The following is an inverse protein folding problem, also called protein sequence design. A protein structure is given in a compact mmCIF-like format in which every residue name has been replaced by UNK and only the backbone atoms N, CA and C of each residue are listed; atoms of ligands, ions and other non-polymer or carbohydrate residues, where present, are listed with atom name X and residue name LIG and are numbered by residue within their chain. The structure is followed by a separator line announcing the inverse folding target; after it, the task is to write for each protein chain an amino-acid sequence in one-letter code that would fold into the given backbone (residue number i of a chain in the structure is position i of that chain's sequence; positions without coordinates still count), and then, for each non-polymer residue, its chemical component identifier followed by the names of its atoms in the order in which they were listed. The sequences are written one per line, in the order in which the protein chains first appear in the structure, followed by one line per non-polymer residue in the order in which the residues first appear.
data_IF_675771566661
#
_entry.id   IF_675771566661
#
_cell.length_a   1.000
_cell.length_b   1.000
_cell.length_c   1.000
_cell.angle_alpha   90.00
_cell.angle_beta   90.00
_cell.angle_gamma   90.00
#
_symmetry.space_group_name_H-M   'P 1'
#
loop_
_entity.id
_entity.type
_entity.pdbx_description
1 polymer ?
#
# COMPACT_ATOMS: atom_id res chain seq x y z
N UNK A 1 -3.30 -37.22 -34.17
CA UNK A 1 -4.00 -36.17 -32.72
C UNK A 1 -3.43 -34.73 -33.13
N UNK A 2 -1.85 -34.71 -33.01
CA UNK A 2 -1.92 -32.98 -33.32
C UNK A 2 -2.19 -32.50 -34.75
N UNK A 3 -2.36 -33.16 -36.10
CA UNK A 3 -2.36 -32.60 -37.10
C UNK A 3 -4.37 -32.17 -37.15
N UNK A 4 -4.94 -33.47 -36.30
CA UNK A 4 -6.48 -32.97 -36.55
C UNK A 4 -6.76 -31.78 -35.40
N UNK A 5 -6.53 -31.71 -34.19
CA UNK A 5 -6.35 -30.52 -33.71
C UNK A 5 -5.87 -29.07 -34.28
N UNK A 6 -4.92 -28.78 -35.03
CA UNK A 6 -4.77 -27.84 -35.87
C UNK A 6 -5.27 -27.81 -37.09
N UNK A 7 -6.38 -28.54 -37.56
CA UNK A 7 -7.59 -28.03 -38.43
C UNK A 7 -8.50 -27.75 -37.99
N UNK A 8 -9.13 -28.49 -36.85
CA UNK A 8 -9.97 -27.93 -35.43
C UNK A 8 -9.81 -26.73 -35.47
N UNK A 9 -8.70 -26.36 -34.87
CA UNK A 9 -8.62 -24.83 -34.54
C UNK A 9 -8.47 -24.04 -36.05
N UNK A 10 -8.10 -24.13 -36.92
CA UNK A 10 -8.23 -23.51 -38.58
C UNK A 10 -9.90 -23.37 -38.95
N UNK A 11 -10.54 -24.21 -38.53
CA UNK A 11 -11.77 -24.30 -38.67
C UNK A 11 -12.88 -23.58 -37.90
N UNK A 12 -12.31 -23.53 -36.48
CA UNK A 12 -12.87 -22.66 -35.62
C UNK A 12 -12.73 -21.01 -35.55
N UNK A 13 -11.35 -20.57 -36.39
CA UNK A 13 -11.17 -19.09 -36.87
C UNK A 13 -12.05 -18.65 -38.13
N UNK A 14 -12.11 -20.05 -38.95
CA UNK A 14 -12.74 -19.63 -40.00
C UNK A 14 -14.60 -19.47 -39.79
N UNK A 15 -14.77 -20.44 -38.77
CA UNK A 15 -15.95 -19.81 -38.10
C UNK A 15 -16.04 -18.55 -37.57
N UNK A 16 -15.35 -17.91 -37.10
CA UNK A 16 -15.30 -16.35 -36.52
C UNK A 16 -15.76 -15.03 -37.39
N UNK A 17 -14.38 -15.70 -38.57
CA UNK A 17 -14.99 -14.57 -39.42
C UNK A 17 -15.87 -14.47 -40.39
N UNK A 18 -16.82 -15.33 -39.88
CA UNK A 18 -18.38 -14.98 -40.79
C UNK A 18 -19.41 -14.80 -40.00
N UNK A 19 -19.15 -14.71 -38.56
CA UNK A 19 -19.81 -14.00 -37.55
C UNK A 19 -19.07 -12.72 -37.18
N UNK A 20 -18.69 -12.23 -37.80
CA UNK A 20 -18.08 -10.75 -37.11
C UNK A 20 -18.16 -10.11 -35.84
N UNK A 21 -19.58 -9.84 -35.86
CA UNK A 21 -20.36 -8.88 -34.80
C UNK A 21 -20.73 -9.85 -33.54
N UNK A 22 -21.07 -11.00 -33.67
CA UNK A 22 -21.23 -11.82 -32.70
C UNK A 22 -19.92 -12.41 -31.98
N UNK A 23 -19.03 -12.70 -32.83
CA UNK A 23 -17.61 -12.95 -32.19
C UNK A 23 -16.98 -12.13 -31.21
N UNK A 24 -17.19 -10.90 -31.91
CA UNK A 24 -16.10 -9.41 -31.26
C UNK A 24 -17.21 -9.26 -30.05
N UNK A 25 -18.51 -9.06 -30.02
CA UNK A 25 -19.26 -9.29 -28.86
C UNK A 25 -19.04 -9.92 -27.99
N UNK A 26 -18.68 -11.26 -27.94
CA UNK A 26 -18.50 -12.11 -26.69
C UNK A 26 -17.20 -12.26 -26.02
N UNK A 27 -16.20 -12.13 -27.86
CA UNK A 27 -15.00 -12.17 -27.10
C UNK A 27 -14.64 -10.87 -26.07
N UNK A 28 -15.58 -9.71 -26.65
CA UNK A 28 -15.02 -8.03 -25.65
C UNK A 28 -15.44 -8.90 -24.43
N UNK A 29 -16.36 -9.47 -24.06
CA UNK A 29 -17.10 -9.52 -22.61
C UNK A 29 -15.95 -10.94 -21.53
N UNK A 30 -14.91 -11.48 -22.12
CA UNK A 30 -13.55 -12.33 -21.97
C UNK A 30 -12.75 -11.22 -21.77
N UNK A 31 -12.43 -10.63 -22.60
CA UNK A 31 -11.59 -9.91 -22.47
C UNK A 31 -11.75 -9.02 -21.42
N UNK A 32 -12.96 -7.90 -21.77
CA UNK A 32 -13.25 -6.94 -20.44
C UNK A 32 -12.95 -7.81 -18.85
N UNK A 33 -13.47 -8.92 -19.05
CA UNK A 33 -13.46 -9.58 -17.90
C UNK A 33 -11.86 -10.28 -17.47
N UNK A 34 -11.31 -10.68 -18.33
CA UNK A 34 -9.62 -10.99 -17.98
C UNK A 34 -8.78 -9.51 -17.54
N UNK A 35 -9.41 -8.44 -18.26
CA UNK A 35 -8.57 -7.34 -18.42
C UNK A 35 -9.06 -6.37 -16.94
N UNK A 36 -10.10 -6.60 -16.38
CA UNK A 36 -10.49 -6.00 -15.61
C UNK A 36 -10.26 -7.05 -13.86
N UNK A 37 -9.87 -8.23 -13.83
CA UNK A 37 -9.19 -9.00 -12.95
C UNK A 37 -7.96 -8.21 -13.04
N UNK A 38 -7.26 -8.47 -13.92
CA UNK A 38 -5.15 -7.74 -13.76
C UNK A 38 -5.62 -6.92 -13.79
N UNK A 39 -5.95 -6.05 -14.04
CA UNK A 39 -5.80 -4.19 -13.68
C UNK A 39 -5.77 -4.31 -12.25
N UNK A 40 -6.72 -4.89 -12.01
CA UNK A 40 -7.86 -4.92 -10.65
C UNK A 40 -6.64 -5.32 -9.50
N UNK A 41 -5.98 -6.36 -9.46
CA UNK A 41 -5.09 -7.14 -9.05
C UNK A 41 -3.74 -6.35 -8.67
N UNK A 42 -3.31 -6.18 -10.09
CA UNK A 42 -2.13 -5.32 -10.32
C UNK A 42 -2.17 -3.58 -9.14
N UNK A 43 -3.15 -2.97 -9.20
CA UNK A 43 -3.56 -1.59 -8.69
C UNK A 43 -3.60 -2.02 -7.14
N UNK A 44 -4.41 -3.00 -6.80
CA UNK A 44 -4.59 -3.11 -5.61
C UNK A 44 -3.49 -4.15 -4.35
N UNK A 45 -2.55 -4.82 -5.38
CA UNK A 45 -1.04 -4.95 -4.96
C UNK A 45 -0.44 -4.09 -4.89
N UNK A 46 -0.10 -3.00 -5.85
CA UNK A 46 0.97 -2.23 -5.54
C UNK A 46 0.34 -0.73 -4.80
N UNK A 47 -0.72 -0.66 -4.84
CA UNK A 47 -1.19 -0.01 -2.88
C UNK A 47 -0.77 -0.26 -2.07
N UNK A 48 -1.27 -2.12 -1.75
CA UNK A 48 -1.12 -3.22 -0.32
C UNK A 48 0.45 -2.72 0.05
N UNK A 49 1.33 -3.06 -1.30
CA UNK A 49 2.88 -2.91 -0.43
C UNK A 49 3.20 -1.38 -0.70
N UNK A 50 2.39 -0.14 -0.88
CA UNK A 50 3.00 0.78 -0.41
C UNK A 50 2.49 1.54 0.93
N UNK A 51 1.39 1.21 1.63
CA UNK A 51 1.03 0.90 2.18
C UNK A 51 1.94 0.34 4.14
N UNK A 52 2.04 -1.27 3.29
CA UNK A 52 2.54 -1.84 4.20
C UNK A 52 4.01 -1.63 4.47
N UNK A 53 4.19 -1.16 3.44
CA UNK A 53 5.97 -0.32 3.38
C UNK A 53 5.97 0.57 3.97
N UNK A 54 4.77 1.66 4.09
CA UNK A 54 4.85 2.92 5.33
C UNK A 54 4.68 2.49 6.94
N UNK A 55 4.30 1.26 6.88
CA UNK A 55 3.90 0.57 8.15
C UNK A 55 5.18 -0.13 8.93
N UNK A 56 5.44 -0.99 8.11
CA UNK A 56 7.21 -1.71 8.33
C UNK A 56 8.27 -0.50 8.57
N UNK A 57 8.10 0.66 7.84
CA UNK A 57 9.08 1.69 8.04
C UNK A 57 8.85 2.38 9.43
N UNK A 58 7.68 2.08 10.07
CA UNK A 58 7.65 2.85 11.47
C UNK A 58 7.89 1.65 12.15
N UNK A 59 8.18 1.06 11.71
CA UNK A 59 8.71 -0.14 13.09
C UNK A 59 7.71 -1.19 13.58
N UNK A 60 7.18 -2.23 12.49
CA UNK A 60 6.27 -3.36 13.53
C UNK A 60 6.35 -3.69 15.34
N UNK A 61 7.78 -3.64 15.45
CA UNK A 61 8.06 -4.11 16.84
C UNK A 61 7.89 -2.88 18.05
N UNK A 62 7.46 -1.98 17.24
CA UNK A 62 6.86 -0.46 18.09
C UNK A 62 5.78 -0.40 18.53
N UNK A 63 5.89 0.24 19.56
CA UNK A 63 4.61 0.88 20.34
C UNK A 63 5.13 2.76 20.57
N UNK A 64 3.77 3.18 19.69
CA UNK A 64 4.32 5.02 19.93
C UNK A 64 3.24 5.24 20.74
N UNK A 65 4.04 6.62 21.66
CA UNK A 65 2.65 7.17 22.10
C UNK A 65 3.04 8.51 22.06
N UNK A 66 2.30 9.23 21.47
CA UNK A 66 2.64 10.39 21.11
C UNK A 66 1.36 11.52 22.18
N UNK A 67 1.88 12.56 22.17
CA UNK A 67 1.23 14.09 23.09
C UNK A 67 0.03 14.38 21.81
N UNK A 68 -1.26 14.62 22.05
CA UNK A 68 -2.27 15.06 21.65
C UNK A 68 -2.71 16.25 22.16
N UNK A 69 -2.80 17.40 21.49
CA UNK A 69 -3.74 18.22 21.98
C UNK A 69 -4.88 18.30 22.09
N UNK A 70 -5.68 18.50 23.47
CA UNK A 70 -6.97 17.97 23.74
C UNK A 70 -7.86 18.94 23.10
N UNK A 71 -9.42 18.34 22.82
CA UNK A 71 -9.99 19.46 21.35
C UNK A 71 -10.78 19.92 22.36
N UNK A 72 -10.81 20.37 23.84
CA UNK A 72 -11.91 21.05 24.93
C UNK A 72 -10.96 22.55 24.65
N UNK A 73 -9.60 22.10 24.34
CA UNK A 73 -8.87 23.60 24.61
C UNK A 73 -8.94 24.58 23.14
N UNK A 74 -9.81 23.86 22.42
CA UNK A 74 -10.63 25.04 20.86
C UNK A 74 -11.01 26.18 21.57
N UNK A 75 -12.19 25.40 22.31
CA UNK A 75 -13.49 26.48 22.54
C UNK A 75 -13.59 27.49 23.30
N UNK A 76 -12.58 27.33 24.24
CA UNK A 76 -12.45 28.16 25.24
C UNK A 76 -11.26 29.76 24.98
N UNK A 77 -11.65 29.86 23.31
CA UNK A 77 -10.55 30.70 22.79
C UNK A 77 -10.62 32.72 23.07
N UNK A 78 -12.11 32.34 24.08
CA UNK A 78 -12.51 33.80 24.01
C UNK A 78 -11.93 34.64 26.08
N UNK A 79 -11.11 33.78 26.62
CA UNK A 79 -10.41 34.49 27.82
C UNK A 79 -9.20 34.48 27.76
N UNK A 80 -8.86 36.35 27.13
CA UNK A 80 -7.06 36.69 27.37
C UNK A 80 -6.01 36.55 28.17
N UNK A 81 -6.63 35.41 29.15
CA UNK A 81 -5.51 34.95 30.12
C UNK A 81 -4.22 33.93 28.92
N UNK A 82 -2.89 34.85 29.16
CA UNK A 82 -1.91 34.07 29.07
C UNK A 82 -1.67 32.76 29.76
N UNK A 83 -2.40 31.63 29.36
CA UNK A 83 -2.21 30.86 29.80
C UNK A 83 -1.57 30.00 29.64
N UNK A 84 -0.52 29.25 30.09
CA UNK A 84 0.52 28.46 29.67
C UNK A 84 -0.26 27.28 29.95
N UNK A 85 -0.71 26.40 28.76
CA UNK A 85 -1.57 25.19 28.75
C UNK A 85 -0.43 23.84 28.92
N UNK A 86 -0.24 23.10 29.77
CA UNK A 86 0.61 21.94 30.15
C UNK A 86 -0.46 20.55 29.46
N UNK A 87 0.15 19.96 28.47
CA UNK A 87 -0.61 18.70 28.16
C UNK A 87 0.62 17.33 27.55
N UNK A 88 0.00 16.33 27.59
CA UNK A 88 0.58 15.13 26.58
C UNK A 88 1.52 14.77 27.82
N UNK A 89 2.88 13.91 27.35
CA UNK A 89 3.65 13.13 28.01
C UNK A 89 5.01 13.80 28.63
N UNK A 90 5.15 13.09 29.95
CA UNK A 90 6.19 13.49 30.53
C UNK A 90 7.46 12.99 30.86
N UNK A 91 8.71 13.41 31.03
CA UNK A 91 9.76 12.58 31.42
C UNK A 91 9.44 11.59 32.20
N UNK A 92 8.95 11.88 33.11
CA UNK A 92 8.85 10.79 34.30
C UNK A 92 7.99 9.56 34.16
N UNK A 93 6.93 9.96 33.14
CA UNK A 93 6.31 8.46 32.31
C UNK A 93 7.09 7.55 31.24
N UNK A 94 8.24 8.39 30.50
CA UNK A 94 8.98 7.54 29.92
C UNK A 94 10.19 6.60 30.58
N UNK A 95 10.73 7.30 31.91
CA UNK A 95 11.23 6.88 33.02
C UNK A 95 10.47 5.37 33.58
N UNK A 96 9.60 5.63 33.90
CA UNK A 96 8.22 4.63 34.57
C UNK A 96 7.84 3.69 33.15
N UNK A 97 8.02 4.10 31.83
CA UNK A 97 8.05 2.75 31.02
C UNK A 97 9.76 1.72 31.07
N UNK A 98 10.65 2.52 30.81
CA UNK A 98 11.72 1.60 31.04
C UNK A 98 11.93 0.80 31.95
N UNK A 99 11.49 1.57 33.24
CA UNK A 99 11.03 0.20 34.47
C UNK A 99 10.49 -0.59 34.25
N UNK A 100 9.58 -0.38 33.93
CA UNK A 100 8.00 -1.72 34.00
C UNK A 100 8.81 -2.70 32.92
N UNK A 101 9.29 -1.91 31.50
CA UNK A 101 10.08 -2.82 30.19
C UNK A 101 11.72 -3.08 30.32
N UNK A 102 12.08 -3.57 31.05
CA UNK A 102 13.73 -3.29 30.75
C UNK A 102 14.34 -4.04 29.49
N UNK A 103 13.56 -4.89 29.27
CA UNK A 103 14.22 -5.46 27.93
C UNK A 103 13.81 -4.67 26.93
N UNK A 104 12.67 -3.83 26.74
CA UNK A 104 12.30 -2.84 25.87
C UNK A 104 13.49 -1.66 25.78
N UNK A 105 13.72 -0.80 24.46
CA UNK A 105 14.40 0.18 24.05
C UNK A 105 13.18 1.38 23.84
N UNK A 106 13.52 1.80 25.12
CA UNK A 106 12.48 3.09 25.04
C UNK A 106 13.16 4.71 24.61
N UNK A 107 12.54 5.41 23.95
CA UNK A 107 13.36 6.33 22.96
C UNK A 107 12.53 7.90 23.92
N UNK A 108 12.94 8.66 23.67
CA UNK A 108 12.59 9.97 24.09
C UNK A 108 12.72 10.73 23.17
N UNK A 109 11.42 11.72 22.75
CA UNK A 109 11.77 12.30 21.46
C UNK A 109 10.70 13.54 21.51
N UNK A 110 11.25 15.05 21.35
CA UNK A 110 10.33 16.07 21.07
C UNK A 110 10.75 17.17 19.90
N UNK A 111 9.52 17.25 20.00
CA UNK A 111 9.53 17.87 18.34
C UNK A 111 8.89 19.31 18.15
N UNK A 112 10.13 20.31 17.75
CA UNK A 112 9.17 22.18 17.22
C UNK A 112 9.80 22.48 16.20
N UNK A 113 8.83 23.34 15.87
CA UNK A 113 9.60 24.16 14.64
C UNK A 113 10.23 24.87 15.06
N UNK A 114 11.49 25.16 14.22
CA UNK A 114 11.96 26.29 14.10
C UNK A 114 13.14 26.84 12.43
N UNK A 115 13.15 27.87 12.58
CA UNK A 115 14.04 28.38 11.31
C UNK A 115 15.53 27.75 11.54
N UNK A 116 16.13 27.42 10.61
CA UNK A 116 17.16 27.06 10.13
C UNK A 116 18.22 27.91 9.11
N UNK A 117 18.61 28.05 9.68
CA UNK A 117 19.62 29.51 8.57
C UNK A 117 21.55 29.17 8.60
N UNK A 118 21.55 29.19 7.03
CA UNK A 118 22.81 28.95 7.07
C UNK A 118 23.47 29.81 5.90
N UNK A 119 23.76 30.91 6.08
CA UNK A 119 24.34 31.85 4.96
C UNK A 119 23.42 32.49 5.09
N UNK A 120 22.78 32.72 3.42
CA UNK A 120 21.93 32.72 3.03
C UNK A 120 21.26 32.24 2.66
N UNK A 121 21.13 30.90 2.74
CA UNK A 121 19.91 29.92 2.92
C UNK A 121 19.04 29.83 4.29
N UNK A 122 17.91 29.91 4.19
CA UNK A 122 16.99 29.81 5.40
C UNK A 122 16.01 28.60 4.77
N UNK A 123 15.41 27.90 6.34
CA UNK A 123 14.45 26.75 5.76
C UNK A 123 13.89 26.72 7.14
N UNK A 124 12.29 27.00 7.41
CA UNK A 124 11.64 26.69 8.73
C UNK A 124 11.33 25.05 8.36
N UNK A 125 11.88 24.54 9.72
CA UNK A 125 11.92 22.86 9.62
C UNK A 125 11.60 22.25 11.21
N UNK A 126 11.37 21.27 11.21
CA UNK A 126 10.91 19.98 12.53
C UNK A 126 12.42 20.42 13.01
N UNK A 127 12.76 20.71 14.56
CA UNK A 127 13.73 20.32 15.03
C UNK A 127 13.07 19.01 15.84
N UNK A 128 14.13 18.33 15.69
CA UNK A 128 13.87 16.37 16.49
C UNK A 128 15.26 16.58 17.72
N UNK A 129 14.57 16.79 18.93
CA UNK A 129 15.35 16.41 20.05
C UNK A 129 15.14 14.75 20.56
N UNK A 130 16.58 14.11 20.73
CA UNK A 130 16.35 13.22 20.60
C UNK A 130 17.55 12.21 21.42
N UNK A 131 17.17 10.66 21.53
CA UNK A 131 18.11 10.22 22.16
C UNK A 131 18.95 9.06 21.18
N UNK A 132 20.11 8.77 21.86
CA UNK A 132 21.39 7.73 20.98
C UNK A 132 20.47 6.28 20.11
N UNK A 133 19.51 5.54 20.52
CA UNK A 133 18.85 4.44 20.48
C UNK A 133 17.48 4.89 19.23
N UNK A 134 17.28 6.65 18.93
CA UNK A 134 16.49 7.04 18.26
C UNK A 134 16.58 6.03 16.69
N UNK A 135 17.84 6.30 16.54
CA UNK A 135 18.15 5.55 15.24
C UNK A 135 17.90 3.80 14.89
N UNK A 136 18.62 2.89 15.37
CA UNK A 136 18.05 1.30 15.60
C UNK A 136 16.48 1.24 15.56
N UNK A 137 15.29 2.38 16.64
CA UNK A 137 14.55 2.20 17.17
C UNK A 137 13.41 2.58 15.36
N UNK A 138 14.02 3.55 14.25
CA UNK A 138 13.55 4.06 13.55
C UNK A 138 14.12 3.58 12.23
N UNK A 139 14.97 2.61 12.15
CA UNK A 139 15.39 2.05 10.95
C UNK A 139 15.96 2.53 10.08
N UNK A 140 16.54 3.99 10.22
CA UNK A 140 17.16 4.92 9.75
C UNK A 140 18.49 4.53 9.95
N UNK A 141 19.35 5.23 8.36
CA UNK A 141 20.67 4.90 8.35
C UNK A 141 21.76 6.33 8.36
N UNK A 142 22.62 6.20 8.79
CA UNK A 142 23.91 7.88 8.46
C UNK A 142 24.41 7.15 7.04
N UNK A 143 24.18 8.10 6.37
CA UNK A 143 25.08 8.18 4.93
C UNK A 143 26.17 8.48 5.05
N UNK A 144 26.83 9.65 5.81
CA UNK A 144 27.79 10.30 5.75
C UNK A 144 27.91 11.15 7.28
N UNK A 145 28.85 10.88 7.45
CA UNK A 145 29.23 11.05 9.27
C UNK A 145 29.04 10.44 10.06
N UNK A 146 28.44 10.52 11.49
CA UNK A 146 27.99 10.08 12.48
C UNK A 146 26.93 10.34 13.24
N UNK A 147 26.45 9.47 13.70
CA UNK A 147 24.78 9.73 14.45
C UNK A 147 25.49 10.32 15.70
N UNK A 148 24.12 10.61 16.34
CA UNK A 148 24.39 10.91 18.32
C UNK A 148 24.83 10.16 19.11
N UNK A 149 25.89 10.52 19.67
CA UNK A 149 26.12 9.82 20.71
C UNK A 149 25.83 9.72 22.38
N UNK A 150 25.95 8.89 22.91
CA UNK A 150 26.05 9.36 24.97
C UNK A 150 26.86 10.43 25.19
N UNK A 151 28.25 10.43 24.78
CA UNK A 151 29.01 11.53 24.93
C UNK A 151 28.24 12.93 24.71
N UNK A 152 27.40 12.81 23.70
CA UNK A 152 27.16 14.16 22.95
C UNK A 152 25.48 14.39 24.07
N UNK A 153 25.11 13.53 24.66
CA UNK A 153 24.18 13.36 25.52
C UNK A 153 24.37 14.14 26.62
N UNK A 154 25.24 13.13 27.45
CA UNK A 154 25.88 13.74 28.65
C UNK A 154 26.44 15.17 28.76
N UNK A 155 27.27 15.66 27.66
CA UNK A 155 28.14 17.38 27.79
C UNK A 155 27.35 18.06 27.02
N UNK A 156 25.87 17.83 26.79
CA UNK A 156 24.36 18.84 25.93
C UNK A 156 25.61 19.42 24.87
N UNK A 157 26.12 18.52 23.83
CA UNK A 157 26.52 19.17 23.15
C UNK A 157 25.94 19.96 21.97
N UNK A 158 27.04 20.82 21.28
CA UNK A 158 25.80 21.92 20.52
C UNK A 158 26.08 20.82 19.21
N UNK A 159 25.39 20.03 18.77
CA UNK A 159 25.86 18.92 17.38
C UNK A 159 24.64 18.42 17.18
N UNK A 160 24.51 18.33 15.63
CA UNK A 160 23.07 18.16 14.92
C UNK A 160 22.92 17.16 13.85
N UNK A 161 22.49 16.44 13.15
CA UNK A 161 22.75 15.36 12.44
C UNK A 161 21.58 16.00 11.45
N UNK A 162 21.71 16.35 10.29
CA UNK A 162 20.35 16.43 9.44
C UNK A 162 19.95 15.39 8.06
N UNK A 163 18.52 15.59 8.12
CA UNK A 163 17.74 14.81 7.03
C UNK A 163 18.25 15.11 5.51
N UNK A 164 18.05 14.34 4.85
CA UNK A 164 18.89 14.29 3.53
C UNK A 164 18.25 16.07 2.73
N UNK A 165 16.76 16.14 2.75
CA UNK A 165 16.62 16.66 2.10
C UNK A 165 16.59 18.16 2.83
N UNK A 166 16.66 18.27 4.07
CA UNK A 166 17.14 19.23 4.61
C UNK A 166 18.83 19.57 4.35
N UNK A 167 19.43 18.91 4.00
CA UNK A 167 20.58 18.67 4.01
C UNK A 167 20.93 19.89 2.74
N UNK A 168 20.16 19.02 1.71
CA UNK A 168 20.74 19.37 0.55
C UNK A 168 20.05 20.85 0.26
N UNK A 169 18.83 21.04 1.18
CA UNK A 169 18.60 22.76 0.88
C UNK A 169 19.64 23.78 1.62
N UNK A 170 20.33 23.15 2.57
CA UNK A 170 20.95 24.25 3.42
C UNK A 170 22.78 24.45 2.52
N UNK A 171 22.97 23.19 1.91
CA UNK A 171 24.34 22.83 1.75
C UNK A 171 24.28 22.20 0.75
N UNK A 172 23.99 23.43 -1.30
CA UNK A 172 23.42 22.25 -2.59
C UNK A 172 24.81 21.80 -2.75
N UNK A 173 26.03 22.25 -2.37
CA UNK A 173 26.60 22.61 -3.58
C UNK A 173 28.39 22.24 -2.48
N UNK A 174 27.81 21.67 -1.23
CA UNK A 174 28.93 21.92 0.04
C UNK A 174 28.75 20.83 0.88
N UNK A 175 30.22 20.25 1.18
CA UNK A 175 30.44 19.24 2.50
C UNK A 175 29.52 19.59 3.51
N UNK A 176 28.71 19.32 4.27
CA UNK A 176 27.80 19.64 5.71
C UNK A 176 29.03 19.36 6.66
N UNK A 177 29.33 18.30 6.79
CA UNK A 177 30.28 18.22 7.76
C UNK A 177 31.37 18.90 8.44
N UNK A 178 31.16 18.95 9.77
CA UNK A 178 31.88 20.34 10.45
C UNK A 178 31.67 21.81 10.16
N UNK A 179 30.10 21.86 9.33
CA UNK A 179 29.82 22.84 9.79
C UNK A 179 28.89 23.91 10.56
N UNK A 180 28.94 24.72 10.93
CA UNK A 180 28.29 25.33 11.81
C UNK A 180 27.02 25.78 11.21
N UNK A 181 25.42 25.18 11.58
CA UNK A 181 24.14 26.84 11.42
C UNK A 181 23.43 26.52 12.60
N UNK A 182 22.78 27.79 12.34
CA UNK A 182 21.63 28.45 13.32
C UNK A 182 20.56 27.87 13.16
N UNK A 183 19.96 27.38 14.66
CA UNK A 183 18.65 26.85 14.72
C UNK A 183 18.35 27.88 15.38
N UNK A 184 16.68 29.08 15.19
CA UNK A 184 16.54 29.68 16.29
C UNK A 184 16.93 31.48 15.64
N UNK A 185 17.44 32.19 16.73
CA UNK A 185 18.01 33.66 16.48
C UNK A 185 19.77 32.95 16.54
N UNK A 186 20.01 32.37 17.86
CA UNK A 186 21.02 32.53 18.53
C UNK A 186 21.91 31.20 18.11
N UNK A 187 21.21 30.16 18.78
CA UNK A 187 21.64 28.29 18.80
C UNK A 187 22.78 28.19 17.61
N UNK A 188 23.99 27.85 17.86
CA UNK A 188 24.38 27.47 16.43
C UNK A 188 25.08 25.89 17.40
N UNK A 189 24.62 25.17 16.24
CA UNK A 189 25.14 23.88 16.33
C UNK A 189 25.84 23.26 14.51
N UNK A 190 26.68 22.34 15.26
CA UNK A 190 27.58 21.54 14.28
C UNK A 190 27.06 20.76 13.58
N UNK A 191 27.25 20.76 12.76
CA UNK A 191 26.41 19.46 11.35
C UNK A 191 27.55 17.72 11.62
N UNK A 192 27.22 17.19 12.41
CA UNK A 192 28.04 15.72 12.27
C UNK A 192 27.68 14.90 11.42
N UNK A 193 26.48 14.39 11.26
CA UNK A 193 26.16 13.31 10.15
C UNK A 193 24.49 14.11 9.29
N UNK A 194 24.76 13.39 8.00
CA UNK A 194 23.46 13.38 7.43
C UNK A 194 22.89 11.95 7.26
N UNK A 195 21.78 11.98 7.35
CA UNK A 195 20.55 10.36 7.12
C UNK A 195 20.76 10.22 5.65
N UNK A 196 20.08 9.42 4.97
CA UNK A 196 19.71 8.45 4.36
C UNK A 196 18.30 9.39 3.66
N UNK A 197 18.12 9.52 2.25
CA UNK A 197 16.68 9.39 1.88
C UNK A 197 15.70 8.89 2.35
N UNK A 198 14.70 9.09 2.87
CA UNK A 198 13.98 7.87 3.54
C UNK A 198 12.53 7.98 2.49
N UNK A 199 12.51 9.50 1.62
CA UNK A 199 11.59 9.20 0.88
C UNK A 199 9.84 10.16 1.62
N UNK A 200 8.59 10.07 1.49
CA UNK A 200 7.71 10.21 1.97
C UNK A 200 7.29 9.41 3.20
N UNK A 201 7.83 8.86 3.91
CA UNK A 201 8.26 8.11 5.18
C UNK A 201 7.32 9.27 6.16
N UNK A 202 6.26 9.73 5.60
CA UNK A 202 5.94 11.41 6.62
C UNK A 202 5.85 10.89 8.15
N UNK A 203 5.59 11.66 8.77
CA UNK A 203 5.72 11.63 10.62
C UNK A 203 3.70 12.02 10.53
N UNK A 204 3.26 11.58 11.38
CA UNK A 204 1.82 12.15 11.30
C UNK A 204 1.67 13.25 11.37
N UNK A 205 2.86 14.57 11.41
CA UNK A 205 2.57 15.59 11.03
C UNK A 205 2.72 16.44 10.36
N UNK A 206 2.59 15.57 9.13
CA UNK A 206 2.91 15.54 7.57
C UNK A 206 4.46 15.96 7.04
N UNK A 207 5.34 16.01 8.08
CA UNK A 207 6.72 16.50 8.13
C UNK A 207 7.25 15.21 7.85
N UNK A 208 8.06 15.26 6.39
CA UNK A 208 9.07 14.27 6.38
C UNK A 208 10.61 14.32 7.41
N UNK A 209 11.16 13.16 7.37
CA UNK A 209 12.28 12.83 8.79
C UNK A 209 13.23 13.52 7.79
N UNK A 210 13.23 13.10 6.31
CA UNK A 210 14.04 13.97 5.42
C UNK A 210 14.45 16.07 5.56
N UNK A 211 13.33 16.14 6.12
CA UNK A 211 13.26 17.71 6.35
C UNK A 211 13.57 18.19 8.13
N UNK A 212 13.86 17.54 8.28
CA UNK A 212 14.31 17.31 10.05
C UNK A 212 15.78 17.51 10.36
N UNK A 213 15.56 18.23 10.87
CA UNK A 213 17.24 18.57 11.84
C UNK A 213 17.50 17.72 13.36
N UNK A 214 18.02 16.79 13.67
CA UNK A 214 18.07 15.91 14.62
C UNK A 214 19.29 16.44 15.92
N UNK A 215 18.74 16.94 17.02
CA UNK A 215 19.81 17.68 18.26
C UNK A 215 19.86 16.56 19.03
N UNK A 216 21.08 16.47 19.90
CA UNK A 216 20.49 15.63 21.50
C UNK A 216 19.82 16.04 22.60
N UNK A 217 18.61 15.29 22.91
CA UNK A 217 17.25 15.67 23.61
C UNK A 217 18.02 16.75 24.90
N UNK A 218 18.93 15.82 25.43
CA UNK A 218 19.58 16.92 26.82
C UNK A 218 19.96 18.43 26.11
N UNK A 219 20.77 18.45 24.97
CA UNK A 219 20.58 20.04 24.47
C UNK A 219 19.78 21.22 23.86
N UNK A 220 18.68 19.89 23.52
CA UNK A 220 17.35 20.97 22.92
C UNK A 220 16.30 21.16 24.51
N UNK A 221 16.47 20.28 25.20
CA UNK A 221 16.11 20.93 26.87
C UNK A 221 16.87 21.82 27.70
N UNK A 222 17.90 21.89 27.36
CA UNK A 222 18.45 23.45 27.99
C UNK A 222 18.76 24.44 26.68
N UNK A 223 18.80 24.46 25.64
CA UNK A 223 18.36 25.60 24.85
C UNK A 223 17.18 26.33 24.74
N UNK A 224 16.16 25.41 24.30
CA UNK A 224 14.37 25.47 24.18
C UNK A 224 13.65 25.53 25.32
N UNK A 225 14.12 25.07 26.39
CA UNK A 225 13.12 25.02 27.22
C UNK A 225 12.06 23.93 27.07
N UNK A 226 11.08 23.83 27.85
CA UNK A 226 9.85 22.57 27.68
C UNK A 226 8.66 24.00 26.99
N UNK A 227 8.70 25.20 27.41
CA UNK A 227 7.80 26.16 26.50
C UNK A 227 7.68 26.31 25.29
N UNK A 228 7.23 26.16 24.43
CA UNK A 228 6.98 26.10 22.76
C UNK A 228 6.45 27.28 22.47
N UNK A 229 6.59 27.98 21.92
CA UNK A 229 5.76 28.98 20.94
C UNK A 229 5.29 28.66 19.66
N UNK A 230 4.26 27.96 19.37
CA UNK A 230 3.56 27.25 18.62
C UNK A 230 3.57 28.76 17.31
N UNK A 231 3.56 29.05 16.04
CA UNK A 231 3.88 30.17 15.35
C UNK A 231 2.00 30.29 14.67
N UNK A 232 1.66 28.82 14.69
CA UNK A 232 0.16 28.92 13.95
C UNK A 232 -0.85 29.67 14.89
N UNK A 233 -0.18 29.54 16.49
CA UNK A 233 -1.54 29.73 16.78
C UNK A 233 -1.11 30.73 18.16
N UNK A 234 0.32 31.66 18.06
CA UNK A 234 0.98 32.63 18.89
C UNK A 234 0.35 32.09 20.50
N UNK A 235 0.40 30.72 20.81
CA UNK A 235 0.10 30.76 21.88
C UNK A 235 1.45 29.58 22.52
N UNK A 236 1.96 30.02 23.68
CA UNK A 236 2.84 28.51 24.43
C UNK A 236 1.88 27.70 24.89
N UNK A 237 2.44 26.53 24.59
CA UNK A 237 2.60 25.17 24.77
C UNK A 237 3.50 24.77 25.56
N UNK A 238 3.01 23.99 26.80
CA UNK A 238 4.16 23.25 27.69
C UNK A 238 3.91 21.95 27.78
N UNK A 239 5.04 21.46 26.59
CA UNK A 239 5.02 19.54 26.29
C UNK A 239 6.44 19.63 26.93
N UNK A 240 6.49 19.00 27.48
CA UNK A 240 8.03 18.20 27.78
C UNK A 240 8.17 16.77 26.93
N UNK A 241 7.82 16.05 26.36
CA UNK A 241 7.90 15.19 25.37
C UNK A 241 6.68 15.07 23.91
N UNK A 242 7.04 15.14 23.22
CA UNK A 242 6.11 14.60 21.87
C UNK A 242 5.53 13.10 21.31
N UNK A 243 6.80 12.49 21.52
CA UNK A 243 6.59 10.87 21.70
C UNK A 243 7.44 10.14 22.22
N UNK A 244 7.38 9.22 22.83
CA UNK A 244 7.40 8.06 23.82
C UNK A 244 7.80 6.99 22.42
N UNK A 245 8.67 6.48 21.78
CA UNK A 245 8.59 5.17 21.35
C UNK A 245 9.87 4.46 21.90
N UNK A 246 8.43 3.12 21.91
CA UNK A 246 9.12 1.69 22.66
C UNK A 246 8.94 0.79 21.82
N UNK A 247 10.25 -0.19 21.77
CA UNK A 247 10.54 -0.75 20.81
C UNK A 247 10.94 -1.96 21.75
N UNK A 248 10.02 -2.95 20.96
CA UNK A 248 10.07 -4.69 21.82
C UNK A 248 11.48 -5.55 21.15
N UNK A 249 11.77 -6.47 21.64
CA UNK A 249 12.43 -7.69 21.16
C UNK A 249 11.67 -8.13 20.16
N UNK A 250 10.33 -8.77 19.88
CA UNK A 250 9.63 -9.43 19.90
C UNK A 250 7.85 -8.90 19.06
N UNK A 251 7.75 -9.60 17.84
CA UNK A 251 6.01 -8.94 17.22
C UNK A 251 4.94 -9.13 18.61
N UNK A 252 5.33 -10.61 19.00
CA UNK A 252 4.47 -11.25 19.89
C UNK A 252 4.24 -10.11 21.22
N UNK A 253 4.86 -9.83 21.87
CA UNK A 253 5.07 -9.10 22.66
C UNK A 253 4.20 -7.53 22.68
N UNK A 254 4.25 -7.25 21.19
CA UNK A 254 3.78 -6.01 20.93
C UNK A 254 2.50 -5.45 21.32
N UNK A 255 1.43 -6.58 21.44
CA UNK A 255 0.21 -6.66 22.09
C UNK A 255 0.02 -6.43 22.92
N UNK A 256 0.54 -7.29 23.92
CA UNK A 256 0.50 -7.24 25.40
C UNK A 256 1.03 -5.92 26.04
N UNK A 257 2.34 -5.44 25.40
CA UNK A 257 3.09 -3.97 25.63
C UNK A 257 1.89 -3.41 25.86
N UNK A 258 1.81 -3.12 24.66
CA UNK A 258 0.30 -1.68 24.27
C UNK A 258 -0.92 -1.89 25.10
N UNK A 259 -1.36 -2.92 25.75
CA UNK A 259 -2.32 -3.20 26.53
C UNK A 259 -1.52 -2.36 28.05
N UNK A 260 -0.79 -2.97 28.14
CA UNK A 260 -0.43 -2.86 29.59
C UNK A 260 -0.01 -1.24 29.55
N UNK A 261 1.12 -0.38 28.60
CA UNK A 261 1.15 0.64 28.76
C UNK A 261 -0.47 1.59 28.73
N UNK A 262 -0.92 1.24 27.98
CA UNK A 262 -2.51 2.18 27.66
C UNK A 262 -3.14 1.91 29.11
N UNK A 263 -3.04 0.56 29.74
CA UNK A 263 -3.64 0.61 31.11
C UNK A 263 -2.85 1.57 32.17
N UNK A 264 -1.42 1.60 32.07
CA UNK A 264 -0.64 2.59 33.06
C UNK A 264 -0.87 3.98 32.57
N UNK A 265 -1.05 4.56 31.35
CA UNK A 265 -0.90 5.92 31.19
C UNK A 265 -2.26 6.03 31.28
N UNK A 266 -3.12 6.05 30.85
CA UNK A 266 -4.95 6.84 30.95
C UNK A 266 -5.14 7.05 32.30
N UNK A 267 -5.14 6.36 33.24
CA UNK A 267 -5.56 6.42 34.79
C UNK A 267 -4.64 8.35 35.23
N UNK A 268 -3.88 8.41 34.43
CA UNK A 268 -2.26 9.68 34.67
C UNK A 268 -3.07 10.89 33.99
N UNK A 269 -3.59 10.49 32.64
CA UNK A 269 -4.48 11.27 32.07
C UNK A 269 -5.25 11.92 31.60
N UNK A 270 -6.08 10.79 32.93
CA UNK A 270 -7.36 11.30 32.92
C UNK A 270 -8.80 11.45 32.18
N UNK A 271 -9.65 12.54 32.11
CA UNK A 271 -10.15 12.42 30.93
C UNK A 271 -9.23 13.35 29.97
N UNK A 272 -8.83 13.60 30.05
CA UNK A 272 -7.96 14.85 29.09
C UNK A 272 -7.97 14.24 27.90
N UNK A 273 -7.42 13.10 27.03
CA UNK A 273 -6.60 12.40 25.87
C UNK A 273 -6.22 13.30 25.32
N UNK A 274 -5.07 13.62 25.87
CA UNK A 274 -3.43 14.45 25.22
C UNK A 274 -2.74 13.48 24.78
N UNK A 275 -2.94 12.23 25.19
CA UNK A 275 -1.94 11.35 24.73
C UNK A 275 -3.12 10.17 23.64
N UNK A 276 -2.01 10.03 22.43
CA UNK A 276 -2.57 8.93 21.69
C UNK A 276 -1.56 8.06 21.42
N UNK A 277 -1.62 6.67 22.07
CA UNK A 277 -0.75 4.95 21.59
C UNK A 277 -1.14 4.54 20.01
N UNK A 278 -0.09 4.55 19.29
CA UNK A 278 -0.78 3.96 18.13
C UNK A 278 0.66 2.58 18.08
N UNK A 279 -0.21 1.38 17.24
CA UNK A 279 0.45 0.18 17.08
C UNK A 279 0.34 -0.36 15.69
N UNK A 280 1.96 0.40 15.21
CA UNK A 280 1.71 -0.02 14.02
C UNK A 280 1.68 -1.76 13.33
N UNK A 281 1.85 -2.78 14.17
CA UNK A 281 1.31 -3.77 13.69
C UNK A 281 -0.18 -4.10 14.02
N UNK A 282 -1.19 -3.28 14.86
CA UNK A 282 -2.36 -3.28 14.75
C UNK A 282 -2.88 -2.25 13.03
N UNK A 283 -2.23 -1.47 12.80
CA UNK A 283 -2.37 -0.68 11.59
C UNK A 283 -1.67 -1.31 10.41
N UNK A 284 -1.26 -2.53 10.49
CA UNK A 284 -0.78 -3.66 9.33
C UNK A 284 -1.18 -4.62 9.13
N UNK A 285 -2.18 -5.08 10.09
CA UNK A 285 -2.99 -6.28 10.73
C UNK A 285 -4.46 -5.67 10.09
N UNK A 286 -4.90 -4.47 10.21
CA UNK A 286 -5.91 -3.46 9.87
C UNK A 286 -6.13 -3.32 8.20
N UNK A 287 -4.79 -3.34 7.48
CA UNK A 287 -4.75 -2.94 6.47
C UNK A 287 -5.17 -3.91 5.74
N UNK A 288 -4.01 -5.28 6.05
CA UNK A 288 -3.97 -6.76 5.49
C UNK A 288 -5.72 -7.04 5.64
N UNK A 289 -6.10 -6.71 6.34
CA UNK A 289 -7.39 -7.41 6.28
C UNK A 289 -8.69 -6.11 5.46
N UNK A 290 -8.59 -5.10 5.14
CA UNK A 290 -9.15 -3.92 4.32
C UNK A 290 -9.09 -4.89 2.79
N UNK A 291 -7.48 -5.02 2.72
CA UNK A 291 -6.92 -5.93 1.69
C UNK A 291 -7.53 -7.25 0.94
N UNK A 292 -7.70 -8.03 1.92
CA UNK A 292 -8.43 -9.24 1.60
C UNK A 292 -9.81 -9.00 1.34
N UNK A 293 -10.68 -8.17 1.87
CA UNK A 293 -12.04 -7.81 1.95
C UNK A 293 -12.16 -6.77 0.46
N UNK A 294 -11.45 -6.36 0.39
CA UNK A 294 -11.18 -5.35 -0.96
C UNK A 294 -10.84 -6.55 -2.47
N UNK A 295 -9.88 -7.41 -1.95
CA UNK A 295 -9.82 -8.52 -2.92
C UNK A 295 -10.58 -9.41 -3.35
N UNK A 296 -11.68 -9.64 -2.15
CA UNK A 296 -13.11 -10.25 -1.92
C UNK A 296 -14.32 -9.94 -3.13
N UNK A 297 -14.33 -8.53 -2.88
CA UNK A 297 -15.10 -7.95 -3.43
C UNK A 297 -14.94 -7.82 -4.93
N UNK A 298 -13.78 -7.40 -5.06
CA UNK A 298 -13.07 -7.68 -6.91
C UNK A 298 -13.25 -8.73 -7.40
N UNK A 299 -12.92 -9.85 -6.56
CA UNK A 299 -12.99 -11.50 -7.02
C UNK A 299 -14.56 -11.75 -7.54
N UNK A 300 -15.78 -10.98 -6.81
CA UNK A 300 -16.65 -11.21 -6.97
C UNK A 300 -17.11 -10.78 -8.03
N UNK A 301 -16.91 -9.20 -8.11
CA UNK A 301 -17.67 -8.70 -9.46
C UNK A 301 -16.81 -9.20 -11.22
N UNK A 302 -15.76 -9.68 -10.85
CA UNK A 302 -14.96 -10.19 -11.87
C UNK A 302 -15.33 -11.65 -12.00
N UNK A 303 -15.52 -12.33 -11.13
CA UNK A 303 -16.62 -13.58 -11.31
C UNK A 303 -18.10 -13.35 -12.39
N UNK A 304 -18.58 -12.05 -11.72
CA UNK A 304 -20.14 -11.30 -12.71
C UNK A 304 -19.58 -11.32 -13.82
N UNK A 305 -18.48 -10.48 -14.51
CA UNK A 305 -18.13 -10.14 -15.67
C UNK A 305 -17.75 -11.35 -16.23
N UNK A 306 -16.91 -12.51 -16.00
CA UNK A 306 -16.89 -13.62 -16.48
C UNK A 306 -17.88 -14.43 -16.90
N UNK A 307 -19.00 -14.91 -16.00
CA UNK A 307 -20.38 -15.44 -16.34
C UNK A 307 -20.69 -14.73 -17.30
N UNK A 308 -20.70 -13.09 -17.66
CA UNK A 308 -21.47 -12.51 -18.20
C UNK A 308 -20.73 -12.93 -19.78
N UNK A 309 -19.20 -13.18 -19.80
CA UNK A 309 -18.86 -13.26 -20.99
C UNK A 309 -18.97 -15.02 -21.39
N UNK A 310 -19.05 -15.46 -20.28
CA UNK A 310 -19.46 -17.35 -20.39
C UNK A 310 -20.75 -17.57 -21.40
N UNK A 311 -21.90 -16.94 -20.62
CA UNK A 311 -22.99 -16.65 -21.34
C UNK A 311 -23.47 -15.80 -22.64
N UNK A 312 -22.29 -15.50 -23.12
CA UNK A 312 -22.46 -14.88 -24.42
C UNK A 312 -21.13 -16.22 -25.31
N UNK A 313 -20.41 -16.69 -24.93
CA UNK A 313 -19.75 -18.10 -25.29
C UNK A 313 -21.24 -19.15 -25.74
N UNK A 314 -21.63 -19.61 -24.34
CA UNK A 314 -23.00 -19.94 -25.03
C UNK A 314 -23.99 -19.92 -25.79
N UNK A 315 -24.66 -18.88 -26.39
CA UNK A 315 -25.54 -18.24 -26.85
C UNK A 315 -24.87 -17.66 -28.31
N UNK A 316 -23.97 -17.95 -28.32
CA UNK A 316 -22.87 -18.06 -30.03
C UNK A 316 -22.44 -19.48 -30.42
N UNK A 317 -22.23 -20.10 -29.04
CA UNK A 317 -22.08 -21.48 -29.52
C UNK A 317 -23.49 -22.42 -29.88
N UNK A 318 -24.41 -21.98 -29.33
CA UNK A 318 -25.94 -22.38 -29.56
C UNK A 318 -26.30 -22.10 -30.98
N UNK A 319 -26.35 -20.85 -31.24
CA UNK A 319 -26.52 -20.77 -32.71
C UNK A 319 -25.64 -20.85 -33.83
N UNK A 320 -24.55 -20.84 -33.28
CA UNK A 320 -23.57 -21.72 -34.40
C UNK A 320 -24.16 -23.26 -34.73
N UNK A 321 -24.38 -24.10 -33.82
CA UNK A 321 -25.41 -25.33 -33.36
C UNK A 321 -26.23 -25.08 -34.42
N UNK A 322 -27.14 -24.52 -34.54
CA UNK A 322 -28.78 -23.89 -34.95
C UNK A 322 -28.28 -24.08 -36.59
N UNK A 323 -27.67 -23.36 -36.68
CA UNK A 323 -26.70 -22.89 -38.21
C UNK A 323 -26.11 -23.85 -38.99
N UNK A 324 -25.39 -25.25 -37.92
CA UNK A 324 -25.01 -26.30 -38.33
C UNK A 324 -25.46 -28.04 -38.56
N UNK A 325 -26.72 -27.64 -37.93
CA UNK A 325 -27.58 -28.70 -37.57
C UNK A 325 -27.58 -29.71 -38.74
N UNK A 326 -27.59 -29.25 -40.14
CA UNK A 326 -27.20 -30.27 -41.34
C UNK A 326 -26.05 -31.12 -41.51
N UNK A 327 -25.10 -29.93 -41.36
CA UNK A 327 -23.26 -30.46 -41.36
C UNK A 327 -23.56 -31.64 -40.08
N UNK A 328 -24.45 -31.38 -38.80
CA UNK A 328 -23.73 -32.47 -37.84
C UNK A 328 -24.27 -33.65 -37.93
N UNK A 329 -25.89 -33.41 -38.83
CA UNK A 329 -26.97 -34.38 -38.61
C UNK A 329 -26.07 -35.49 -39.92
N UNK A 330 -25.38 -34.87 -41.24
CA UNK A 330 -24.82 -35.52 -41.93
C UNK A 330 -23.71 -36.69 -41.35
N UNK A 331 -22.65 -35.87 -40.68
CA UNK A 331 -21.65 -36.48 -40.16
C UNK A 331 -21.98 -37.68 -39.35
N UNK A 332 -23.44 -37.41 -38.40
CA UNK A 332 -23.45 -38.30 -37.37
C UNK A 332 -24.22 -39.64 -37.85
N UNK A 333 -24.78 -39.52 -39.33
CA UNK A 333 -25.30 -40.28 -40.21
C UNK A 333 -24.20 -41.06 -40.59
N UNK A 334 -23.44 -40.49 -41.00
CA UNK A 334 -21.80 -41.42 -41.74
C UNK A 334 -21.32 -42.12 -40.49
N UNK A 335 -21.88 -41.85 -39.42
CA UNK A 335 -21.44 -42.86 -38.24
C UNK A 335 -20.16 -42.40 -36.86
N UNK A 336 -20.14 -40.49 -37.12
CA UNK A 336 -19.44 -39.79 -36.66
C UNK A 336 -19.74 -40.12 -35.03
N UNK A 337 -18.52 -40.40 -34.01
CA UNK A 337 -19.29 -40.68 -32.50
C UNK A 337 -19.68 -39.32 -31.74
N UNK A 338 -20.47 -39.54 -30.89
CA UNK A 338 -20.51 -38.20 -30.16
C UNK A 338 -19.78 -37.77 -29.61
N UNK A 339 -18.84 -38.20 -28.69
CA UNK A 339 -17.24 -37.58 -28.14
C UNK A 339 -16.79 -36.55 -29.23
N UNK A 340 -16.53 -36.79 -30.25
CA UNK A 340 -15.64 -36.19 -31.81
C UNK A 340 -16.48 -35.10 -31.70
N UNK A 341 -18.27 -35.04 -31.63
CA UNK A 341 -18.65 -33.68 -31.63
C UNK A 341 -18.27 -32.82 -31.06
N UNK A 342 -18.51 -33.39 -29.48
CA UNK A 342 -18.33 -32.48 -28.39
C UNK A 342 -16.92 -31.84 -28.34
N UNK A 343 -16.03 -32.83 -29.12
CA UNK A 343 -14.64 -32.26 -28.88
C UNK A 343 -14.02 -31.31 -29.67
N UNK A 344 -15.22 -31.06 -31.06
CA UNK A 344 -14.98 -30.27 -31.92
C UNK A 344 -15.67 -28.74 -31.45
N UNK A 345 -17.23 -29.11 -30.87
CA UNK A 345 -17.43 -27.56 -30.36
C UNK A 345 -16.43 -27.27 -28.67
N UNK A 346 -16.32 -27.70 -28.61
CA UNK A 346 -15.62 -27.76 -27.01
C UNK A 346 -13.99 -27.08 -27.48
N UNK A 347 -13.21 -27.61 -28.53
CA UNK A 347 -12.33 -26.75 -29.17
C UNK A 347 -12.17 -25.71 -29.40
N UNK A 348 -13.58 -25.22 -30.43
CA UNK A 348 -14.14 -23.62 -30.88
C UNK A 348 -14.12 -23.50 -30.17
N UNK A 349 -15.25 -23.40 -28.55
CA UNK A 349 -15.18 -22.61 -27.45
C UNK A 349 -13.99 -22.22 -26.66
N UNK A 350 -13.13 -23.43 -26.81
CA UNK A 350 -11.99 -23.16 -26.30
C UNK A 350 -10.85 -21.85 -27.09
N UNK A 351 -11.46 -22.09 -28.32
CA UNK A 351 -10.08 -21.09 -29.09
C UNK A 351 -10.91 -19.76 -28.78
N UNK A 352 -12.30 -19.58 -28.76
CA UNK A 352 -12.75 -18.34 -28.36
C UNK A 352 -11.81 -17.87 -27.15
N UNK A 353 -12.11 -18.47 -26.25
CA UNK A 353 -12.43 -18.13 -24.72
C UNK A 353 -9.87 -17.60 -24.61
N UNK A 354 -9.77 -18.45 -25.82
CA UNK A 354 -8.08 -18.23 -25.73
C UNK A 354 -7.93 -17.29 -26.43
N UNK A 355 -8.73 -16.48 -26.95
CA UNK A 355 -8.34 -15.18 -27.85
C UNK A 355 -8.83 -14.33 -27.10
N UNK A 356 -9.97 -14.14 -26.73
CA UNK A 356 -10.49 -13.49 -25.72
C UNK A 356 -9.83 -13.40 -24.41
N UNK A 357 -9.26 -14.25 -23.78
CA UNK A 357 -8.21 -14.21 -22.53
C UNK A 357 -7.07 -13.60 -22.83
N UNK A 358 -6.06 -13.75 -24.08
CA UNK A 358 -5.03 -13.05 -24.49
C UNK A 358 -5.40 -12.09 -25.21
N UNK A 359 -6.56 -11.31 -25.29
CA UNK A 359 -6.28 -10.01 -25.73
C UNK A 359 -6.87 -9.19 -24.33
N UNK A 360 -7.42 -10.08 -23.41
CA UNK A 360 -7.85 -9.53 -22.01
C UNK A 360 -6.58 -9.42 -21.01
N UNK A 361 -5.25 -10.55 -21.35
CA UNK A 361 -4.57 -10.39 -20.75
C UNK A 361 -3.61 -8.93 -21.17
N UNK A 362 -3.38 -9.22 -22.52
CA UNK A 362 -2.81 -7.46 -23.28
C UNK A 362 -3.19 -6.02 -22.50
N UNK A 363 -4.48 -6.25 -22.76
CA UNK A 363 -5.28 -4.83 -21.83
C UNK A 363 -4.92 -4.61 -20.57
N UNK A 364 -5.23 -5.60 -19.96
CA UNK A 364 -5.40 -6.04 -18.19
C UNK A 364 -3.62 -5.49 -17.82
N UNK A 365 -2.51 -5.98 -18.82
CA UNK A 365 -0.86 -5.67 -18.58
C UNK A 365 -0.78 -4.04 -19.01
N UNK A 366 -1.57 -3.50 -19.75
CA UNK A 366 -1.38 -2.56 -20.84
C UNK A 366 -2.14 -0.90 -19.73
N UNK A 367 -3.34 -1.34 -19.04
CA UNK A 367 -3.97 -0.47 -18.39
C UNK A 367 -3.29 -0.13 -17.04
N UNK A 368 -2.05 -0.81 -16.54
CA UNK A 368 -1.91 -0.85 -14.97
C UNK A 368 -0.71 0.08 -15.67
N UNK A 369 -0.38 -0.28 -16.66
CA UNK A 369 1.38 0.59 -16.76
C UNK A 369 0.79 2.07 -17.14
N UNK A 370 -0.36 2.41 -18.23
CA UNK A 370 -0.53 3.77 -17.99
C UNK A 370 -1.07 4.29 -16.57
N UNK A 371 -1.70 3.60 -15.82
CA UNK A 371 -1.94 4.30 -14.61
C UNK A 371 -0.55 4.63 -13.87
N UNK A 372 0.46 3.90 -13.64
CA UNK A 372 1.39 3.91 -13.31
C UNK A 372 1.99 5.24 -13.94
N UNK A 373 1.85 5.42 -14.72
CA UNK A 373 2.45 6.81 -15.89
C UNK A 373 1.97 8.06 -15.79
N UNK A 374 0.81 7.57 -15.54
CA UNK A 374 -0.43 9.66 -16.02
C UNK A 374 -0.67 9.55 -14.47
N UNK A 375 -0.88 8.73 -13.48
CA UNK A 375 -1.18 8.78 -11.66
C UNK A 375 -0.36 8.39 -11.00
N UNK A 376 1.11 8.41 -11.30
CA UNK A 376 2.46 8.35 -10.24
C UNK A 376 1.89 7.25 -9.29
N UNK A 377 1.12 6.13 -9.75
CA UNK A 377 0.66 5.28 -8.64
C UNK A 377 1.21 4.11 -8.95
N UNK A 378 1.97 3.57 -8.13
CA UNK A 378 2.40 1.99 -7.93
C UNK A 378 1.60 1.07 -8.63
N UNK A 379 1.74 0.09 -9.93
CA UNK A 379 1.10 -1.12 -9.82
C UNK A 379 2.39 -1.92 -9.68
N UNK A 380 1.83 -3.48 -9.34
CA UNK A 380 2.39 -4.66 -9.47
C UNK A 380 1.75 -5.67 -9.84
N UNK A 381 2.42 -5.95 -11.05
CA UNK A 381 2.26 -7.22 -11.86
C UNK A 381 2.62 -8.28 -11.67
N UNK A 382 2.14 -9.51 -10.68
CA UNK A 382 2.42 -10.73 -10.35
C UNK A 382 1.92 -11.67 -11.56
N UNK A 383 3.02 -12.48 -11.90
CA UNK A 383 2.77 -13.32 -13.21
C UNK A 383 1.74 -14.73 -12.96
N UNK A 384 1.61 -14.63 -11.55
CA UNK A 384 0.66 -15.54 -10.81
C UNK A 384 -0.60 -15.14 -11.33
N UNK A 385 -1.03 -13.65 -11.41
CA UNK A 385 -2.10 -13.13 -11.47
C UNK A 385 -2.37 -13.43 -13.19
N UNK A 386 -1.48 -12.74 -13.57
CA UNK A 386 -2.14 -13.11 -15.45
C UNK A 386 -2.50 -14.89 -15.43
N UNK A 387 -1.72 -15.63 -15.25
CA UNK A 387 -1.58 -17.21 -15.27
C UNK A 387 -3.34 -17.23 -14.98
N UNK A 388 -3.48 -16.92 -13.41
CA UNK A 388 -4.85 -17.40 -12.93
C UNK A 388 -5.61 -16.96 -13.68
N UNK A 389 -5.71 -15.38 -14.33
CA UNK A 389 -6.85 -15.17 -15.13
C UNK A 389 -7.28 -15.74 -16.37
N UNK A 390 -5.76 -16.15 -17.25
CA UNK A 390 -6.11 -16.69 -18.58
C UNK A 390 -6.85 -18.08 -18.25
N UNK A 391 -6.00 -18.63 -16.96
CA UNK A 391 -6.80 -20.10 -16.45
C UNK A 391 -8.33 -20.02 -16.44
N UNK A 392 -8.49 -19.05 -15.79
CA UNK A 392 -10.10 -18.89 -15.56
C UNK A 392 -11.02 -18.85 -16.36
N UNK A 393 -10.36 -17.98 -17.60
CA UNK A 393 -10.77 -17.34 -19.00
C UNK A 393 -11.19 -18.64 -19.96
N UNK A 394 -10.51 -19.93 -19.89
CA UNK A 394 -10.16 -20.95 -20.32
C UNK A 394 -11.10 -22.10 -19.77
N UNK A 395 -11.42 -21.99 -18.46
CA UNK A 395 -12.32 -22.75 -17.81
C UNK A 395 -13.67 -22.09 -18.23
N UNK A 396 -13.76 -20.49 -17.77
CA UNK A 396 -15.58 -20.68 -18.37
C UNK A 396 -15.55 -20.94 -19.63
N UNK A 397 -14.56 -20.82 -20.88
CA UNK A 397 -15.06 -21.49 -21.78
C UNK A 397 -15.22 -22.68 -22.14
N UNK A 398 -15.30 -23.68 -21.49
CA UNK A 398 -14.67 -24.84 -21.47
C UNK A 398 -16.54 -24.98 -21.02
N UNK A 399 -16.66 -24.38 -19.70
CA UNK A 399 -17.61 -24.88 -18.77
C UNK A 399 -19.01 -24.34 -19.64
N UNK A 400 -19.01 -23.27 -20.09
CA UNK A 400 -20.13 -22.70 -21.26
C UNK A 400 -20.16 -23.70 -22.18
N UNK A 401 -19.13 -23.65 -23.03
CA UNK A 401 -18.84 -24.38 -24.17
C UNK A 401 -19.58 -26.06 -23.98
N UNK A 402 -19.49 -26.53 -23.10
CA UNK A 402 -20.02 -27.83 -22.87
C UNK A 402 -21.62 -28.02 -23.12
N UNK A 403 -22.30 -27.03 -22.61
CA UNK A 403 -23.65 -27.49 -22.87
C UNK A 403 -24.23 -27.70 -24.18
N UNK A 404 -23.67 -26.77 -25.04
CA UNK A 404 -23.59 -26.51 -26.68
C UNK A 404 -23.50 -27.72 -27.15
N UNK A 405 -21.99 -27.99 -26.78
CA UNK A 405 -21.53 -29.04 -27.26
C UNK A 405 -22.35 -30.42 -27.31
N UNK A 406 -22.81 -30.70 -26.11
CA UNK A 406 -23.58 -31.98 -25.65
C UNK A 406 -24.54 -31.88 -26.19
N UNK A 407 -25.46 -30.87 -26.70
CA UNK A 407 -26.58 -30.52 -27.23
C UNK A 407 -26.15 -31.06 -28.57
N UNK A 408 -25.39 -30.38 -29.42
CA UNK A 408 -24.86 -30.88 -30.63
C UNK A 408 -25.01 -32.38 -31.10
N UNK A 409 -24.29 -33.04 -29.90
CA UNK A 409 -23.82 -34.19 -29.96
C UNK A 409 -25.11 -34.96 -30.06
N UNK A 410 -26.03 -35.00 -29.25
CA UNK A 410 -27.76 -35.50 -28.97
C UNK A 410 -28.75 -35.23 -30.43
N UNK A 411 -28.28 -34.17 -31.26
CA UNK A 411 -29.00 -34.08 -32.02
C UNK A 411 -29.69 -35.80 -32.69
N UNK A 412 -30.85 -35.82 -32.74
CA UNK A 412 -31.42 -36.73 -34.14
C UNK A 412 -30.79 -36.48 -35.54
N UNK A 413 -30.06 -37.06 -36.14
CA UNK A 413 -29.77 -37.60 -37.70
C UNK A 413 -31.19 -36.69 -38.75
N UNK A 414 -31.60 -37.76 -38.23
CA UNK A 414 -33.15 -38.04 -39.14
C UNK A 414 -33.82 -36.61 -39.19
N UNK A 415 -34.08 -36.10 -38.01
CA UNK A 415 -34.43 -34.18 -37.53
C UNK A 415 -33.71 -33.35 -38.26
N UNK A 416 -32.00 -33.69 -38.08
CA UNK A 416 -31.48 -32.72 -38.24
C UNK A 416 -31.15 -32.58 -40.25
N UNK A 417 -31.42 -33.79 -40.97
CA UNK A 417 -31.60 -33.46 -42.40
C UNK A 417 -32.87 -33.14 -42.96
N UNK A 418 -34.03 -33.40 -41.66
CA UNK A 418 -35.35 -32.38 -42.54
C UNK A 418 -35.52 -31.40 -42.26
N UNK A 419 -34.43 -30.27 -41.45
CA UNK A 419 -34.33 -29.03 -40.85
C UNK A 419 -34.10 -28.39 -42.67
N UNK A 420 -34.86 -27.58 -43.34
CA UNK A 420 -34.71 -26.90 -44.52
C UNK A 420 -33.81 -25.40 -44.18
#
# INVERSE_FOLDING_TARGET
MIADTMRMVKLGLKSLMLHKLRSTLTTAGILFGVASVIAMLAVGEGASEETLKQYREMGVTNVLIRSKKPEETQQTASSSTMSVQGYGLFYQEADRVQNLMPTATVVRVREFQRGVIRGEHWSSTMIVGTEVDFLPVTNMRVVEGRWLTELDQQRQSNVCVLGASLCKALFPLENPLGKTILIGIEDRFEVVGVLEYQGRAASPNGTTLDECAFIPLASSRRRFGDTIRNPSTNRYENVELHEIKVKLPSMDEVETAAGVLDFMLKPMHGNKKDIELTVPLELLRKAEQTQRMFNLVLAVIASISLLVGGIGIMNVMLATVTERTREIGIRRALGAKKKHIVQQFLVEAGVLSALGGLAGVALGVLVPYGIEHWFNQKTQILPVHVLMAFGISAAVGVVFGLYPAWRAANMDPVEALRHE
#
